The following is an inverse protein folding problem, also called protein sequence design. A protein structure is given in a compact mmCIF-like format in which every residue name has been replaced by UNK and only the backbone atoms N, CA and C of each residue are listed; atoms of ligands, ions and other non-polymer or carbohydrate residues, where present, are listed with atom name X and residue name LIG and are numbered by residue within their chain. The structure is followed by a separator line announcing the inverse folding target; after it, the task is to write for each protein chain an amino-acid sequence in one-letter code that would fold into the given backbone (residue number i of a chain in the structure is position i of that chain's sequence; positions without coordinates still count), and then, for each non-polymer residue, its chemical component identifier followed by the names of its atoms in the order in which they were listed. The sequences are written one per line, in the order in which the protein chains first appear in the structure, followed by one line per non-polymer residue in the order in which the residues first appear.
data_IF_689230106707
#
_entry.id   IF_689230106707
#
_cell.length_a   1.000
_cell.length_b   1.000
_cell.length_c   1.000
_cell.angle_alpha   90.00
_cell.angle_beta   90.00
_cell.angle_gamma   90.00
#
_symmetry.space_group_name_H-M   'P 1'
#
loop_
_entity.id
_entity.type
_entity.pdbx_description
1 polymer ?
#
# COMPACT_ATOMS: atom_id res chain seq x y z
N UNK A 1 9.98 6.88 -0.53
CA UNK A 1 10.63 5.79 -1.01
C UNK A 1 11.18 4.72 -0.37
N UNK A 2 12.17 5.26 0.11
CA UNK A 2 13.08 3.92 1.32
C UNK A 2 12.27 2.95 1.95
N UNK A 3 11.24 4.06 2.96
CA UNK A 3 10.68 2.88 4.01
C UNK A 3 9.01 1.68 3.01
N UNK A 4 9.06 2.16 2.01
CA UNK A 4 8.25 1.31 1.26
C UNK A 4 8.72 0.06 0.42
N UNK A 5 10.15 -0.04 0.26
CA UNK A 5 11.36 -1.12 -0.20
C UNK A 5 11.38 -2.15 0.89
N UNK A 6 11.52 -1.90 2.35
CA UNK A 6 11.65 -2.10 3.17
C UNK A 6 10.37 -3.14 4.07
N UNK A 7 9.03 -2.67 4.25
CA UNK A 7 8.04 -2.96 4.17
C UNK A 7 8.06 -4.46 2.82
N UNK A 8 7.57 -3.78 1.82
CA UNK A 8 7.32 -5.02 0.73
C UNK A 8 8.78 -5.97 0.81
N UNK A 9 9.64 -5.75 1.02
CA UNK A 9 10.87 -6.74 1.10
C UNK A 9 10.39 -8.13 2.52
N UNK A 10 9.72 -7.73 3.03
CA UNK A 10 9.86 -8.36 4.55
C UNK A 10 8.51 -8.80 4.55
N UNK A 11 7.04 -8.54 4.28
CA UNK A 11 6.53 -9.30 3.55
C UNK A 11 6.17 -10.85 2.44
N UNK A 12 7.33 -10.15 1.66
CA UNK A 12 7.00 -11.11 0.36
C UNK A 12 8.54 -12.45 0.99
N UNK A 13 9.31 -12.28 2.06
CA UNK A 13 9.98 -13.02 3.08
C UNK A 13 9.06 -13.81 3.69
N UNK A 14 8.17 -13.38 4.48
CA UNK A 14 6.99 -13.55 5.12
C UNK A 14 5.95 -14.97 4.26
N UNK A 15 5.53 -14.54 3.30
CA UNK A 15 5.12 -15.32 2.43
C UNK A 15 5.52 -17.04 2.76
N UNK A 16 7.21 -17.13 2.11
CA UNK A 16 7.71 -18.24 2.16
C UNK A 16 7.99 -18.70 3.00
N UNK A 17 7.91 -18.18 4.68
CA UNK A 17 8.19 -19.30 5.35
C UNK A 17 6.31 -19.84 6.61
N UNK A 18 5.56 -19.29 5.45
CA UNK A 18 4.28 -19.67 6.04
C UNK A 18 3.80 -21.08 5.84
N UNK A 19 4.36 -21.72 4.50
CA UNK A 19 4.05 -22.30 3.48
C UNK A 19 4.85 -23.49 4.01
N UNK A 20 5.57 -23.78 4.90
CA UNK A 20 5.82 -24.74 6.36
C UNK A 20 5.74 -25.14 6.41
N UNK A 21 4.62 -24.46 7.57
CA UNK A 21 3.55 -25.33 8.47
C UNK A 21 2.27 -25.43 8.30
N UNK A 22 1.82 -26.53 7.42
CA UNK A 22 0.43 -27.05 7.45
C UNK A 22 0.68 -28.29 7.50
N UNK A 23 0.05 -28.81 8.63
CA UNK A 23 -0.34 -30.21 8.97
C UNK A 23 -1.69 -30.67 8.83
N UNK A 24 -2.24 -31.96 7.60
CA UNK A 24 -3.16 -32.11 8.39
C UNK A 24 -4.58 -32.47 9.13
N UNK A 25 -5.34 -32.19 8.85
CA UNK A 25 -6.90 -32.87 9.63
C UNK A 25 -7.78 -32.87 8.53
N UNK A 26 -7.94 -34.19 8.85
CA UNK A 26 -8.86 -34.73 7.49
C UNK A 26 -9.80 -35.36 8.62
N UNK A 27 -11.33 -35.02 8.30
CA UNK A 27 -12.66 -35.51 8.80
C UNK A 27 -13.76 -35.33 7.54
N UNK A 28 -14.21 -36.57 7.33
CA UNK A 28 -14.92 -36.72 6.49
C UNK A 28 -16.63 -36.54 6.75
N UNK A 29 -17.40 -37.03 6.20
CA UNK A 29 -19.00 -37.25 6.02
C UNK A 29 -19.29 -35.56 4.99
N UNK A 30 -20.43 -35.88 4.13
CA UNK A 30 -21.01 -37.24 3.58
C UNK A 30 -22.04 -36.73 2.09
N UNK A 31 -21.43 -37.19 1.06
CA UNK A 31 -22.48 -36.86 -0.23
C UNK A 31 -24.27 -37.25 0.07
N UNK A 32 -24.65 -36.05 -0.09
CA UNK A 32 -26.10 -36.56 -0.96
C UNK A 32 -26.27 -35.69 -2.15
N UNK A 33 -26.34 -36.61 -3.62
CA UNK A 33 -27.17 -36.11 -4.39
C UNK A 33 -28.23 -36.19 -4.56
N UNK A 34 -29.25 -35.05 -5.19
CA UNK A 34 -30.48 -35.38 -6.17
C UNK A 34 -30.71 -33.79 -6.76
N UNK A 35 -31.36 -33.89 -7.55
CA UNK A 35 -31.68 -32.52 -8.66
C UNK A 35 -33.09 -31.90 -8.78
N UNK A 36 -32.87 -30.80 -9.28
CA UNK A 36 -34.06 -30.19 -10.23
C UNK A 36 -33.82 -28.86 -10.48
N UNK A 37 -33.28 -29.10 -11.65
CA UNK A 37 -32.98 -28.12 -13.13
C UNK A 37 -34.48 -27.28 -13.07
N UNK A 38 -34.16 -26.06 -14.10
CA UNK A 38 -35.45 -24.79 -13.94
C UNK A 38 -35.25 -23.78 -12.86
N UNK A 39 -34.27 -22.74 -12.98
CA UNK A 39 -34.48 -21.73 -13.05
C UNK A 39 -33.26 -20.78 -12.76
N UNK A 40 -33.09 -20.85 -14.37
CA UNK A 40 -31.65 -20.29 -14.59
C UNK A 40 -31.31 -19.20 -15.05
N UNK A 41 -32.27 -18.30 -14.92
CA UNK A 41 -32.35 -16.62 -15.77
C UNK A 41 -32.04 -15.74 -14.27
N UNK A 42 -32.32 -16.15 -13.46
CA UNK A 42 -32.63 -15.22 -11.98
C UNK A 42 -31.10 -14.86 -10.56
N UNK A 43 -30.29 -15.90 -11.12
CA UNK A 43 -29.23 -15.62 -10.29
C UNK A 43 -27.79 -15.64 -10.76
N UNK A 44 -27.05 -13.71 -10.81
CA UNK A 44 -26.02 -14.20 -10.66
C UNK A 44 -26.65 -12.04 -10.15
N UNK A 45 -26.95 -11.59 -8.86
CA UNK A 45 -26.36 -10.79 -8.31
C UNK A 45 -26.20 -11.12 -6.94
N UNK A 46 -25.34 -11.85 -6.44
CA UNK A 46 -24.94 -12.34 -5.25
C UNK A 46 -23.63 -11.97 -4.52
N UNK A 47 -23.81 -10.72 -3.64
CA UNK A 47 -23.01 -11.12 -2.24
C UNK A 47 -21.77 -10.55 -2.89
N UNK A 48 -21.76 -9.60 -3.91
CA UNK A 48 -20.07 -8.99 -4.08
C UNK A 48 -19.46 -7.96 -2.31
N UNK A 49 -18.37 -8.39 -1.80
CA UNK A 49 -17.84 -8.26 -0.91
C UNK A 49 -17.37 -6.93 -1.07
N UNK A 50 -18.04 -5.72 -0.61
CA UNK A 50 -17.74 -4.75 -0.60
C UNK A 50 -16.18 -4.50 -0.19
N UNK A 51 -15.54 -4.59 0.16
CA UNK A 51 -14.07 -4.52 0.68
C UNK A 51 -13.07 -5.18 0.01
N UNK A 52 -13.41 -5.82 -1.03
CA UNK A 52 -12.67 -6.28 -2.66
C UNK A 52 -11.85 -5.39 -2.57
N UNK A 53 -10.34 -5.89 -3.32
CA UNK A 53 -9.37 -4.94 -3.72
C UNK A 53 -9.81 -4.39 -5.30
N UNK A 54 -9.75 -5.52 -5.88
CA UNK A 54 -10.11 -5.53 -7.47
C UNK A 54 -11.50 -5.29 -7.79
N UNK A 55 -11.66 -4.67 -8.73
CA UNK A 55 -13.32 -4.30 -9.18
C UNK A 55 -13.31 -4.00 -10.69
N UNK A 56 -14.33 -4.52 -11.44
CA UNK A 56 -14.35 -4.15 -12.91
C UNK A 56 -15.63 -3.60 -13.00
N UNK A 57 -15.50 -2.31 -13.38
CA UNK A 57 -16.91 -0.77 -13.64
C UNK A 57 -17.30 -1.03 -15.25
N UNK A 58 -18.18 -0.85 -15.59
CA UNK A 58 -18.60 -0.76 -16.77
C UNK A 58 -19.45 0.78 -17.02
N UNK A 59 -19.56 1.09 -18.10
CA UNK A 59 -20.75 2.21 -18.45
C UNK A 59 -20.83 2.25 -19.85
N UNK A 60 -22.32 1.67 -20.63
CA UNK A 60 -22.06 1.67 -21.86
C UNK A 60 -23.07 3.50 -22.34
N UNK A 61 -22.53 4.52 -22.82
CA UNK A 61 -23.07 5.28 -23.00
C UNK A 61 -23.70 5.49 -24.67
N UNK A 62 -25.52 5.83 -23.98
CA UNK A 62 -26.39 5.82 -24.99
C UNK A 62 -26.46 7.08 -25.79
N UNK A 63 -26.58 6.89 -27.21
CA UNK A 63 -26.66 8.33 -27.70
C UNK A 63 -25.39 9.01 -27.73
N UNK A 64 -24.34 8.30 -27.94
CA UNK A 64 -23.29 8.84 -28.12
C UNK A 64 -22.63 10.00 -29.00
N UNK A 65 -23.24 10.10 -30.01
CA UNK A 65 -23.88 11.39 -30.96
C UNK A 65 -24.29 12.75 -30.70
N UNK A 66 -25.40 12.37 -29.78
CA UNK A 66 -25.94 13.61 -28.64
C UNK A 66 -24.72 14.14 -27.51
N UNK A 67 -24.34 13.25 -26.90
CA UNK A 67 -23.47 13.20 -25.81
C UNK A 67 -22.18 14.19 -26.42
N UNK A 68 -21.67 13.13 -27.20
CA UNK A 68 -20.52 14.24 -28.28
C UNK A 68 -20.71 15.81 -27.88
N UNK A 69 -22.36 16.23 -28.44
CA UNK A 69 -22.59 17.89 -28.71
C UNK A 69 -22.11 18.68 -27.04
N UNK A 70 -21.95 17.94 -26.14
CA UNK A 70 -21.77 18.66 -24.78
C UNK A 70 -22.60 19.61 -24.52
N UNK A 71 -23.95 19.53 -24.14
CA UNK A 71 -24.96 20.44 -23.75
C UNK A 71 -24.80 20.69 -21.87
N UNK A 72 -24.48 21.64 -21.48
CA UNK A 72 -24.05 22.28 -20.29
C UNK A 72 -24.99 21.29 -19.40
N UNK A 73 -25.73 21.04 -18.81
CA UNK A 73 -27.10 20.15 -18.33
C UNK A 73 -27.02 18.67 -17.83
N UNK A 74 -26.55 18.28 -19.27
CA UNK A 74 -27.07 17.06 -19.49
C UNK A 74 -25.50 16.32 -19.88
N UNK A 75 -24.77 16.91 -20.41
CA UNK A 75 -23.15 16.64 -20.86
C UNK A 75 -22.57 15.14 -19.83
N UNK A 76 -22.64 15.31 -18.74
CA UNK A 76 -21.89 13.90 -17.92
C UNK A 76 -22.63 12.71 -18.02
N UNK A 77 -22.19 11.88 -17.95
CA UNK A 77 -22.62 10.36 -17.54
C UNK A 77 -21.72 9.60 -16.78
N UNK A 78 -22.28 9.23 -15.56
CA UNK A 78 -21.80 8.04 -14.40
C UNK A 78 -22.27 6.44 -14.45
N UNK A 79 -21.75 5.73 -14.97
CA UNK A 79 -21.47 4.74 -13.93
C UNK A 79 -22.44 3.86 -12.59
N UNK A 80 -23.33 3.08 -12.81
CA UNK A 80 -23.46 2.92 -10.99
C UNK A 80 -22.63 2.54 -10.24
N UNK A 81 -22.32 2.64 -9.00
CA UNK A 81 -21.48 2.35 -8.15
C UNK A 81 -20.87 0.96 -8.07
N UNK A 82 -19.87 0.80 -7.76
CA UNK A 82 -19.21 -0.40 -7.23
C UNK A 82 -18.33 -0.36 -6.44
N UNK A 83 -18.58 -0.90 -5.18
CA UNK A 83 -17.89 -1.17 -3.75
C UNK A 83 -16.40 -1.80 -3.89
N UNK A 84 -15.30 -0.94 -3.66
CA UNK A 84 -13.85 -1.51 -3.52
C UNK A 84 -13.42 -1.26 -2.38
N UNK A 85 -12.75 -1.92 -1.52
CA UNK A 85 -11.85 -1.31 0.14
C UNK A 85 -13.13 -0.52 1.02
N UNK A 86 -14.32 -0.93 0.56
CA UNK A 86 -15.90 0.02 1.19
C UNK A 86 -16.02 1.09 0.62
N UNK A 87 -15.26 1.83 -0.36
CA UNK A 87 -15.48 2.88 -0.88
C UNK A 87 -16.11 2.89 -2.16
N UNK A 88 -17.04 3.59 -2.90
CA UNK A 88 -18.03 3.90 -3.45
C UNK A 88 -17.26 4.24 -5.15
N UNK A 89 -16.90 3.79 -6.39
CA UNK A 89 -16.34 3.86 -7.41
C UNK A 89 -17.21 3.80 -8.62
N UNK A 90 -16.96 4.85 -9.67
CA UNK A 90 -17.93 5.11 -10.66
C UNK A 90 -17.31 5.63 -11.79
N UNK A 91 -16.97 4.76 -12.75
CA UNK A 91 -16.60 5.80 -13.92
C UNK A 91 -17.78 7.13 -14.14
N UNK A 92 -16.77 7.91 -14.46
CA UNK A 92 -17.09 9.75 -15.17
C UNK A 92 -16.89 9.74 -16.53
N UNK A 93 -17.94 10.02 -16.96
CA UNK A 93 -17.40 10.56 -18.45
C UNK A 93 -17.84 12.01 -19.19
N UNK A 94 -17.33 12.61 -19.53
CA UNK A 94 -17.87 14.44 -19.54
C UNK A 94 -17.57 14.85 -20.90
N UNK A 95 -18.12 14.82 -21.74
CA UNK A 95 -17.83 15.75 -23.13
C UNK A 95 -17.52 17.51 -23.25
N UNK A 96 -16.12 17.38 -23.73
CA UNK A 96 -15.68 19.20 -23.61
C UNK A 96 -15.07 19.53 -24.46
N UNK A 97 -16.04 20.80 -24.89
CA UNK A 97 -15.72 21.55 -26.43
C UNK A 97 -14.61 22.17 -26.17
N UNK A 98 -13.66 22.33 -27.12
CA UNK A 98 -12.39 23.29 -26.56
C UNK A 98 -12.35 24.01 -28.42
N UNK A 99 -12.18 24.91 -28.62
CA UNK A 99 -11.52 25.96 -29.68
C UNK A 99 -9.74 25.55 -30.14
N UNK A 100 -9.60 24.79 -31.30
CA UNK A 100 -8.46 24.81 -31.32
C UNK A 100 -8.53 25.49 -32.92
N UNK A 101 -7.41 26.16 -32.99
CA UNK A 101 -6.47 26.81 -33.96
C UNK A 101 -6.12 26.08 -35.04
N UNK A 102 -6.23 25.77 -36.43
CA UNK A 102 -5.45 25.17 -37.61
C UNK A 102 -4.41 25.91 -38.15
N UNK A 103 -3.37 24.99 -38.47
CA UNK A 103 -2.15 26.05 -39.34
C UNK A 103 -2.22 26.88 -40.17
N UNK A 104 -3.40 26.97 -40.89
CA UNK A 104 -4.15 27.96 -42.14
C UNK A 104 -4.90 28.94 -40.83
N UNK A 105 -4.68 29.01 -39.59
CA UNK A 105 -5.36 30.12 -38.93
C UNK A 105 -6.99 30.06 -38.67
N UNK A 106 -7.36 29.04 -38.78
CA UNK A 106 -8.97 28.76 -38.63
C UNK A 106 -9.36 28.23 -37.33
N UNK A 107 -10.20 28.49 -36.91
CA UNK A 107 -10.56 28.02 -35.45
C UNK A 107 -11.80 26.95 -35.59
N UNK A 108 -11.68 25.98 -35.34
CA UNK A 108 -12.26 24.72 -35.32
C UNK A 108 -12.78 24.18 -33.68
N UNK A 109 -13.97 24.11 -33.57
CA UNK A 109 -14.53 23.35 -32.55
C UNK A 109 -14.26 22.04 -32.13
N UNK A 110 -13.60 21.68 -31.68
CA UNK A 110 -13.59 19.98 -31.09
C UNK A 110 -14.20 19.51 -30.02
N UNK A 111 -14.71 18.32 -30.21
CA UNK A 111 -15.21 17.43 -28.96
C UNK A 111 -14.17 16.43 -28.44
N UNK A 112 -13.87 17.15 -27.16
CA UNK A 112 -12.67 15.74 -26.31
C UNK A 112 -13.82 14.88 -25.86
N UNK A 113 -13.55 13.75 -25.40
CA UNK A 113 -14.14 12.64 -24.50
C UNK A 113 -13.24 12.77 -23.32
N UNK A 114 -14.15 13.03 -22.31
CA UNK A 114 -13.10 13.29 -21.12
C UNK A 114 -13.61 11.87 -19.92
N UNK A 115 -12.92 10.95 -20.07
CA UNK A 115 -12.82 9.66 -18.70
C UNK A 115 -12.43 9.43 -17.47
N UNK A 116 -12.85 9.16 -16.91
CA UNK A 116 -12.43 9.75 -14.95
C UNK A 116 -13.25 8.38 -14.22
N UNK A 117 -12.57 8.08 -13.71
CA UNK A 117 -12.66 7.23 -12.48
C UNK A 117 -12.75 8.26 -11.48
N UNK A 118 -14.08 8.34 -10.60
CA UNK A 118 -14.75 9.15 -9.16
C UNK A 118 -14.91 8.45 -8.21
N UNK A 119 -14.46 8.55 -6.95
CA UNK A 119 -14.30 7.63 -5.41
C UNK A 119 -15.59 9.54 -4.69
N UNK A 120 -16.45 8.56 -4.66
CA UNK A 120 -17.52 9.70 -4.48
C UNK A 120 -18.62 9.04 -3.28
N UNK A 121 -18.18 10.29 -2.46
CA UNK A 121 -19.16 9.86 -0.95
C UNK A 121 -20.51 10.29 -1.38
N UNK A 122 -21.58 8.78 -1.43
CA UNK A 122 -22.82 9.22 -0.65
C UNK A 122 -23.13 9.44 0.50
N UNK A 123 -21.81 9.71 1.07
CA UNK A 123 -21.86 10.31 2.97
C UNK A 123 -21.98 11.97 2.83
N UNK A 124 -23.12 12.38 2.96
CA UNK A 124 -24.04 13.98 2.99
C UNK A 124 -22.58 14.19 3.44
N UNK A 125 -22.95 15.75 2.96
CA UNK A 125 -21.82 17.02 2.56
C UNK A 125 -22.33 17.71 4.28
N UNK A 126 -22.69 17.17 5.48
CA UNK A 126 -23.20 17.61 6.79
C UNK A 126 -22.62 17.28 7.88
N UNK A 127 -21.63 16.19 7.67
CA UNK A 127 -20.98 15.61 9.08
C UNK A 127 -19.36 15.98 9.00
N UNK A 128 -19.03 15.91 10.06
CA UNK A 128 -17.49 16.51 10.36
C UNK A 128 -16.72 14.68 10.27
N UNK A 129 -17.26 14.64 8.98
CA UNK A 129 -15.82 13.28 8.80
C UNK A 129 -14.75 13.05 8.32
N UNK A 130 -13.75 12.74 9.39
CA UNK A 130 -12.29 12.63 9.17
C UNK A 130 -12.16 12.44 7.70
N UNK A 131 -10.85 13.29 7.36
CA UNK A 131 -10.19 13.28 5.97
C UNK A 131 -9.69 12.17 5.90
N UNK A 132 -10.39 11.31 4.47
CA UNK A 132 -10.22 10.07 3.79
C UNK A 132 -9.14 10.22 2.81
N UNK A 133 -8.31 8.77 2.66
CA UNK A 133 -7.53 8.89 1.29
C UNK A 133 -7.79 7.26 0.93
N UNK A 134 -7.53 7.21 -0.47
CA UNK A 134 -7.47 5.82 -1.15
C UNK A 134 -6.31 5.85 -2.06
N UNK A 135 -5.52 5.29 -2.40
CA UNK A 135 -4.06 5.30 -3.40
C UNK A 135 -5.19 3.82 -4.60
N UNK A 136 -5.20 4.28 -5.86
CA UNK A 136 -5.38 3.03 -6.17
C UNK A 136 -4.83 3.25 -8.03
N UNK A 137 -4.99 2.09 -8.31
CA UNK A 137 -4.27 2.14 -9.68
C UNK A 137 -5.48 1.72 -10.49
N UNK A 138 -5.86 2.15 -12.09
CA UNK A 138 -6.50 2.00 -12.89
C UNK A 138 -6.31 1.78 -14.39
N UNK A 139 -6.96 0.68 -15.10
CA UNK A 139 -6.72 0.75 -16.37
C UNK A 139 -8.59 1.29 -16.61
N UNK A 140 -8.66 2.78 -17.94
CA UNK A 140 -9.45 2.89 -18.20
C UNK A 140 -9.39 2.61 -19.67
N UNK A 141 -10.60 1.82 -20.34
CA UNK A 141 -10.86 0.94 -21.52
C UNK A 141 -11.94 1.97 -21.88
N UNK A 142 -11.83 1.91 -23.30
CA UNK A 142 -12.87 2.24 -24.44
C UNK A 142 -13.14 0.89 -25.23
N UNK A 143 -13.98 -0.26 -24.87
CA UNK A 143 -14.03 -1.09 -25.58
C UNK A 143 -13.98 -1.06 -26.91
N UNK A 144 -13.38 -1.65 -27.69
CA UNK A 144 -13.68 -1.99 -29.54
C UNK A 144 -14.91 -2.88 -29.45
N UNK A 145 -15.66 -2.51 -30.65
CA UNK A 145 -16.69 -2.96 -30.93
C UNK A 145 -17.33 -4.11 -32.15
N UNK A 146 -15.84 -4.38 -32.64
CA UNK A 146 -15.87 -4.25 -34.74
C UNK A 146 -14.40 -5.75 -33.77
N UNK A 147 -14.75 -6.71 -34.89
CA UNK A 147 -13.63 -7.58 -34.83
C UNK A 147 -12.61 -7.22 -35.43
N UNK A 148 -11.45 -7.29 -35.00
CA UNK A 148 -9.94 -6.83 -35.62
C UNK A 148 -10.02 -5.87 -34.69
N UNK A 149 -10.26 -5.00 -34.17
CA UNK A 149 -9.39 -3.40 -33.17
C UNK A 149 -9.49 -3.82 -32.16
N UNK A 150 -8.64 -3.35 -31.64
CA UNK A 150 -7.84 -3.57 -30.39
C UNK A 150 -9.05 -2.76 -29.01
N UNK A 151 -8.88 -2.48 -28.08
CA UNK A 151 -9.45 -1.42 -26.79
C UNK A 151 -8.41 -0.73 -26.72
N UNK A 152 -9.33 0.64 -26.84
CA UNK A 152 -7.91 1.70 -26.39
C UNK A 152 -7.99 1.99 -25.06
N UNK A 153 -6.94 1.95 -24.09
CA UNK A 153 -6.77 1.46 -22.74
C UNK A 153 -5.33 3.17 -22.31
N UNK A 154 -5.56 3.35 -21.08
CA UNK A 154 -5.14 4.46 -20.90
C UNK A 154 -4.59 4.17 -18.71
N UNK A 155 -3.75 4.26 -18.60
CA UNK A 155 -2.79 3.88 -17.05
C UNK A 155 -3.07 4.77 -15.98
N UNK A 156 -3.81 4.84 -14.53
CA UNK A 156 -3.71 5.74 -13.95
C UNK A 156 -3.23 5.29 -12.51
N UNK A 157 -2.29 6.13 -11.88
CA UNK A 157 -2.54 6.15 -10.62
C UNK A 157 -2.16 6.98 -10.20
N UNK A 158 -3.16 6.86 -8.54
CA UNK A 158 -3.73 8.56 -8.12
C UNK A 158 -4.31 8.10 -6.76
N UNK A 159 -4.26 9.29 -5.79
CA UNK A 159 -4.60 9.13 -4.31
C UNK A 159 -6.10 9.85 -4.48
N UNK A 160 -7.12 9.15 -4.10
CA UNK A 160 -8.51 9.86 -4.36
C UNK A 160 -8.59 10.57 -2.80
N UNK A 161 -9.23 11.55 -2.65
CA UNK A 161 -9.20 12.31 -1.48
C UNK A 161 -10.54 13.27 -1.17
N UNK A 162 -11.18 13.80 -0.57
CA UNK A 162 -12.24 14.88 -0.61
C UNK A 162 -12.02 16.04 -1.65
N UNK A 163 -10.97 16.31 -1.80
CA UNK A 163 -10.76 17.64 -3.32
C UNK A 163 -10.22 17.03 -4.08
N UNK A 164 -9.39 15.89 -4.46
CA UNK A 164 -9.61 15.13 -5.43
C UNK A 164 -10.07 13.70 -5.58
N UNK A 165 -11.87 13.93 -5.56
CA UNK A 165 -12.44 12.60 -5.48
C UNK A 165 -12.48 11.74 -6.88
N UNK A 166 -11.98 13.32 -7.88
CA UNK A 166 -12.13 12.03 -9.62
C UNK A 166 -10.81 12.35 -10.11
N UNK A 167 -10.54 11.43 -10.91
CA UNK A 167 -9.00 11.74 -11.78
C UNK A 167 -9.10 10.59 -12.95
N UNK A 168 -8.77 11.12 -14.33
CA UNK A 168 -8.36 11.00 -15.02
C UNK A 168 -8.03 11.70 -16.37
N UNK A 169 -8.87 11.44 -17.48
CA UNK A 169 -8.22 12.33 -18.83
C UNK A 169 -9.15 13.36 -19.17
N UNK A 170 -9.25 14.48 -19.53
CA UNK A 170 -10.09 15.79 -20.10
C UNK A 170 -9.87 15.62 -21.35
N UNK A 171 -8.68 14.59 -21.93
CA UNK A 171 -8.29 14.13 -23.60
C UNK A 171 -8.06 12.74 -23.43
N UNK A 172 -9.03 12.20 -23.34
CA UNK A 172 -9.15 10.29 -23.48
C UNK A 172 -8.93 10.32 -25.05
N UNK A 173 -9.72 10.74 -25.75
CA UNK A 173 -9.94 10.66 -27.27
C UNK A 173 -10.81 11.48 -27.89
N UNK A 174 -10.88 12.14 -28.96
CA UNK A 174 -11.94 12.66 -29.48
C UNK A 174 -13.44 11.99 -29.47
N UNK A 175 -14.00 12.77 -29.62
CA UNK A 175 -15.50 12.52 -29.97
C UNK A 175 -15.57 12.04 -31.53
N UNK A 176 -15.10 12.88 -32.24
CA UNK A 176 -15.17 12.80 -33.88
C UNK A 176 -14.39 11.36 -34.28
N UNK A 177 -13.44 11.22 -33.40
CA UNK A 177 -12.80 9.70 -33.79
C UNK A 177 -13.49 8.21 -33.13
N UNK A 178 -13.94 9.10 -31.91
CA UNK A 178 -15.04 7.97 -31.38
C UNK A 178 -16.67 7.43 -32.52
N UNK A 179 -17.22 8.84 -32.68
CA UNK A 179 -18.23 8.51 -33.71
C UNK A 179 -18.43 8.09 -34.88
N UNK A 180 -16.67 7.73 -35.62
CA UNK A 180 -16.76 7.75 -36.80
C UNK A 180 -17.11 5.69 -36.58
N UNK A 181 -17.78 5.13 -37.35
CA UNK A 181 -17.98 3.75 -37.24
C UNK A 181 -16.49 2.85 -37.73
N UNK A 182 -15.83 3.66 -38.57
CA UNK A 182 -14.22 2.54 -39.26
C UNK A 182 -13.65 2.14 -38.36
N UNK A 183 -13.64 3.24 -37.16
CA UNK A 183 -12.75 3.27 -35.97
C UNK A 183 -13.09 2.16 -35.15
N UNK A 184 -14.22 1.60 -35.06
CA UNK A 184 -14.85 0.29 -34.93
C UNK A 184 -15.01 0.45 -32.80
N UNK A 185 -15.10 1.50 -32.51
CA UNK A 185 -15.33 2.11 -31.02
C UNK A 185 -16.85 2.39 -30.83
N UNK A 186 -17.83 2.41 -32.13
CA UNK A 186 -19.23 2.59 -31.75
C UNK A 186 -20.26 1.66 -32.00
N UNK A 187 -21.13 1.25 -31.96
CA UNK A 187 -21.80 0.38 -32.52
C UNK A 187 -23.69 0.96 -31.76
N UNK A 188 -24.47 1.09 -33.00
CA UNK A 188 -26.02 1.37 -32.41
C UNK A 188 -25.99 2.53 -31.36
N UNK A 189 -24.98 3.44 -31.92
CA UNK A 189 -25.22 4.90 -31.28
C UNK A 189 -24.56 4.57 -29.97
N UNK A 190 -24.29 3.59 -29.31
CA UNK A 190 -23.18 2.69 -27.96
C UNK A 190 -21.81 3.09 -28.17
N UNK A 191 -21.36 4.00 -27.42
CA UNK A 191 -19.98 3.87 -26.80
C UNK A 191 -20.07 2.90 -25.37
N UNK A 192 -18.97 2.14 -25.31
CA UNK A 192 -18.72 1.37 -24.20
C UNK A 192 -17.61 1.00 -23.04
N UNK A 193 -17.98 1.41 -22.07
CA UNK A 193 -16.59 1.79 -20.99
C UNK A 193 -15.90 0.57 -19.93
N UNK A 194 -15.18 0.48 -20.20
CA UNK A 194 -14.91 -0.31 -18.82
C UNK A 194 -13.57 0.09 -17.89
N UNK A 195 -13.67 -0.17 -16.45
CA UNK A 195 -12.18 0.68 -15.55
C UNK A 195 -12.09 -0.94 -14.84
N UNK A 196 -10.57 -1.57 -15.18
CA UNK A 196 -10.22 -2.38 -13.89
C UNK A 196 -9.61 -1.77 -13.10
N UNK A 197 -10.52 -1.43 -11.92
CA UNK A 197 -9.65 -1.07 -11.21
C UNK A 197 -8.75 -1.58 -9.50
N UNK A 198 -7.52 -1.27 -8.93
CA UNK A 198 -7.48 -1.85 -7.42
C UNK A 198 -7.29 -0.99 -6.65
N UNK A 199 -7.34 -1.23 -5.81
CA UNK A 199 -7.51 0.02 -4.60
C UNK A 199 -7.25 -0.28 -3.53
N UNK A 200 -5.87 0.22 -2.51
CA UNK A 200 -5.30 0.10 -1.63
C UNK A 200 -6.16 0.42 -0.25
N UNK A 201 -5.50 -0.46 0.68
CA UNK A 201 -6.18 -0.07 2.25
C UNK A 201 -6.54 1.83 2.43
N UNK A 202 -8.22 2.07 2.70
CA UNK A 202 -8.19 3.45 2.53
C UNK A 202 -7.89 4.32 4.06
N UNK A 203 -7.37 5.57 4.36
CA UNK A 203 -7.68 5.80 5.44
C UNK A 203 -8.49 7.14 5.66
N UNK A 204 -9.20 6.95 6.94
CA UNK A 204 -9.92 7.84 7.23
C UNK A 204 -11.48 7.49 7.67
N UNK A 205 -11.17 5.55 7.05
CA UNK A 205 -12.90 5.19 6.93
C UNK A 205 -12.53 4.13 8.17
N UNK A 206 -13.95 3.53 8.94
CA UNK A 206 -13.95 2.46 9.23
C UNK A 206 -13.37 1.09 8.35
N UNK A 207 -12.03 0.75 8.66
CA UNK A 207 -11.36 -0.10 8.34
C UNK A 207 -10.86 -0.99 9.66
N UNK A 208 -11.91 -2.04 9.14
CA UNK A 208 -11.35 -3.50 10.10
C UNK A 208 -10.13 -4.48 9.63
N UNK A 209 -8.86 -3.72 9.84
CA UNK A 209 -7.73 -4.46 9.49
C UNK A 209 -7.76 -5.62 9.89
N UNK A 210 -8.16 -6.32 11.42
CA UNK A 210 -7.84 -7.50 11.65
C UNK A 210 -9.16 -8.39 10.76
N UNK A 211 -9.80 -7.97 11.28
CA UNK A 211 -11.05 -8.72 10.16
C UNK A 211 -10.53 -9.63 8.76
N UNK A 212 -9.76 -8.66 7.79
CA UNK A 212 -9.24 -8.78 6.79
C UNK A 212 -8.02 -8.95 6.79
N UNK A 213 -7.18 -8.70 7.67
CA UNK A 213 -6.02 -9.37 7.66
C UNK A 213 -4.85 -10.15 8.38
N UNK A 214 -5.84 -10.32 9.75
CA UNK A 214 -5.77 -10.66 10.80
C UNK A 214 -4.67 -9.83 12.06
N UNK A 215 -4.70 -8.86 11.12
CA UNK A 215 -3.41 -8.06 12.48
C UNK A 215 -3.75 -6.64 12.29
N UNK A 216 -3.73 -5.52 13.14
CA UNK A 216 -4.01 -4.20 13.85
C UNK A 216 -3.43 -3.51 13.11
N UNK A 217 -3.11 -2.23 12.90
CA UNK A 217 -2.21 -1.01 12.70
C UNK A 217 -1.74 -0.35 13.59
N UNK A 218 -1.07 0.43 13.68
CA UNK A 218 -0.40 1.48 14.85
C UNK A 218 -1.12 3.30 14.30
N UNK A 219 -1.62 3.86 15.09
CA UNK A 219 -1.73 4.89 14.96
C UNK A 219 -0.66 6.02 14.48
N UNK A 220 -0.83 6.47 13.38
CA UNK A 220 -0.17 7.53 12.84
C UNK A 220 0.41 9.10 14.49
N UNK A 221 0.66 8.91 14.71
CA UNK A 221 1.34 10.51 15.71
C UNK A 221 1.44 11.57 14.83
N UNK A 222 1.78 11.75 13.32
CA UNK A 222 2.65 12.89 12.80
C UNK A 222 3.34 12.14 11.56
N UNK A 223 5.20 12.71 11.74
CA UNK A 223 6.05 12.24 11.17
C UNK A 223 6.60 10.53 11.80
N UNK A 224 6.21 10.11 12.32
CA UNK A 224 6.27 8.96 13.35
C UNK A 224 6.40 7.86 12.21
N UNK A 225 6.31 7.60 10.77
CA UNK A 225 5.82 6.21 10.27
C UNK A 225 6.76 5.37 10.14
N UNK A 226 8.37 5.72 10.81
CA UNK A 226 9.60 4.81 10.61
C UNK A 226 9.42 4.24 12.08
N UNK A 227 8.90 5.16 12.99
CA UNK A 227 8.78 4.11 14.19
C UNK A 227 7.64 3.17 14.43
N UNK A 228 6.47 3.36 13.79
CA UNK A 228 5.59 2.59 13.46
C UNK A 228 6.29 1.76 12.77
N UNK A 229 7.14 1.40 11.52
CA UNK A 229 7.65 0.18 10.88
C UNK A 229 8.16 -0.58 11.49
N UNK A 230 9.36 -0.09 12.53
CA UNK A 230 9.98 -0.27 12.94
C UNK A 230 9.44 -1.23 13.90
N UNK A 231 8.45 -1.07 14.98
CA UNK A 231 7.73 -1.43 15.58
C UNK A 231 6.93 -2.64 15.15
N UNK A 232 6.08 -2.86 13.82
CA UNK A 232 6.25 -3.85 13.27
C UNK A 232 6.66 -4.80 13.14
N UNK A 233 7.79 -4.26 12.86
CA UNK A 233 9.09 -5.26 12.22
C UNK A 233 10.10 -6.11 13.59
N UNK A 234 9.55 -5.49 14.47
CA UNK A 234 10.38 -5.78 15.62
C UNK A 234 9.48 -6.72 16.71
N UNK A 235 7.92 -6.46 16.65
CA UNK A 235 6.50 -7.49 17.17
C UNK A 235 6.53 -8.77 16.34
N UNK A 236 6.67 -8.68 14.71
CA UNK A 236 6.80 -9.79 14.11
C UNK A 236 8.16 -10.73 14.19
N UNK A 237 9.24 -10.08 14.76
CA UNK A 237 10.12 -10.95 15.44
C UNK A 237 9.96 -11.48 16.66
N UNK A 238 9.36 -12.39 16.55
CA UNK A 238 8.61 -13.33 17.78
C UNK A 238 9.39 -13.37 18.76
N UNK A 239 10.23 -14.16 18.39
CA UNK A 239 11.53 -14.54 19.90
C UNK A 239 11.84 -12.97 20.03
N UNK A 240 12.18 -12.08 19.66
CA UNK A 240 12.36 -10.39 20.56
C UNK A 240 11.17 -10.43 20.92
N UNK A 241 9.78 -10.81 20.57
CA UNK A 241 8.51 -10.18 21.21
C UNK A 241 8.57 -11.10 22.49
N UNK A 242 8.76 -11.97 22.29
CA UNK A 242 8.69 -13.07 23.63
C UNK A 242 9.79 -12.69 24.67
N UNK A 243 11.39 -12.00 24.33
CA UNK A 243 11.62 -11.68 25.24
C UNK A 243 11.58 -10.56 25.51
N UNK A 244 11.05 -9.81 24.99
CA UNK A 244 10.32 -8.20 25.26
C UNK A 244 9.44 -8.24 26.88
N UNK A 245 8.63 -9.42 26.85
CA UNK A 245 7.49 -9.86 27.57
C UNK A 245 8.12 -10.28 28.84
N UNK A 246 9.19 -11.09 28.97
CA UNK A 246 10.08 -11.37 29.85
C UNK A 246 10.92 -10.32 30.74
N UNK A 247 11.03 -8.88 29.96
CA UNK A 247 11.59 -7.97 31.30
C UNK A 247 11.07 -7.70 32.20
N UNK A 248 11.75 -7.93 33.65
CA UNK A 248 11.22 -7.07 34.81
C UNK A 248 10.85 -5.81 34.53
N UNK A 249 9.83 -5.55 34.61
CA UNK A 249 8.94 -4.19 34.52
C UNK A 249 8.09 -3.47 35.40
N UNK A 250 7.97 -4.46 36.73
CA UNK A 250 6.91 -3.80 38.00
C UNK A 250 7.12 -2.80 38.74
N UNK A 251 8.61 -2.33 38.74
CA UNK A 251 8.94 -1.06 39.07
C UNK A 251 9.40 0.29 38.74
N UNK A 252 9.20 -0.19 37.29
CA UNK A 252 9.29 0.66 36.32
C UNK A 252 8.69 1.97 36.19
N UNK A 253 8.73 3.19 36.10
CA UNK A 253 8.47 4.34 35.40
C UNK A 253 7.31 4.48 34.74
N UNK A 254 6.29 4.33 34.69
CA UNK A 254 5.03 4.17 33.63
C UNK A 254 5.06 5.17 32.34
N UNK A 255 5.67 6.16 32.74
CA UNK A 255 5.84 7.03 31.88
C UNK A 255 7.47 7.00 30.85
N UNK A 256 8.36 6.74 31.70
CA UNK A 256 9.66 6.65 31.19
C UNK A 256 10.52 5.76 30.87
N UNK A 257 10.16 4.47 31.09
CA UNK A 257 10.72 3.23 30.40
C UNK A 257 9.85 2.67 29.35
N UNK A 258 11.27 2.96 28.60
CA UNK A 258 10.62 2.05 27.16
C UNK A 258 11.02 0.69 27.03
N UNK A 259 11.10 0.24 27.86
CA UNK A 259 10.46 -1.62 28.04
C UNK A 259 9.65 -1.07 27.96
N UNK A 260 8.54 -1.10 29.21
CA UNK A 260 6.95 -1.21 29.54
C UNK A 260 6.45 -0.37 28.34
N UNK A 261 7.20 0.06 28.06
CA UNK A 261 5.96 1.03 26.78
C UNK A 261 6.13 0.06 26.03
N UNK A 262 6.90 -0.33 24.71
CA UNK A 262 7.19 -1.37 24.22
C UNK A 262 6.54 -2.66 24.08
N UNK A 263 6.52 -3.20 26.08
CA UNK A 263 5.70 -4.46 26.35
C UNK A 263 3.74 -4.13 25.60
N UNK A 264 3.47 -2.89 26.50
CA UNK A 264 2.21 -2.30 26.44
C UNK A 264 2.00 -1.95 24.89
N UNK A 265 2.81 -1.66 23.83
CA UNK A 265 2.79 -1.96 22.08
C UNK A 265 2.73 -3.16 21.74
N UNK A 266 3.42 -4.25 22.50
CA UNK A 266 3.55 -5.40 21.68
C UNK A 266 2.11 -6.37 22.48
N UNK A 267 1.91 -5.72 23.40
CA UNK A 267 0.25 -6.75 23.83
C UNK A 267 -0.80 -6.23 23.37
N UNK A 268 -0.63 -4.64 23.48
CA UNK A 268 -1.82 -4.22 22.32
C UNK A 268 -2.35 -4.78 20.87
N UNK A 269 -0.70 -4.78 20.50
CA UNK A 269 -0.85 -5.47 18.73
C UNK A 269 -1.63 -6.93 18.71
N UNK A 270 -1.24 -7.57 19.83
CA UNK A 270 -1.50 -8.92 19.60
C UNK A 270 -3.29 -9.00 20.14
N UNK A 271 -3.59 -8.08 21.08
CA UNK A 271 -5.24 -8.69 22.08
C UNK A 271 -5.90 -7.79 21.34
N UNK A 272 -5.68 -6.66 20.98
CA UNK A 272 -6.90 -5.46 20.48
C UNK A 272 -7.24 -5.45 19.32
N UNK A 273 -8.44 -4.94 18.45
CA UNK A 273 -9.10 -4.79 17.63
C UNK A 273 -9.41 -3.73 17.03
N UNK A 274 -8.29 -2.67 17.68
CA UNK A 274 -8.36 -1.01 16.99
C UNK A 274 -6.63 -1.04 17.00
N UNK A 275 -6.50 0.21 16.42
CA UNK A 275 -5.09 0.74 16.10
C UNK A 275 -4.67 0.89 17.52
N UNK A 276 -3.22 0.86 17.80
CA UNK A 276 -2.27 0.72 18.97
C UNK A 276 -1.94 2.21 18.41
N UNK A 277 -2.02 3.30 20.08
CA UNK A 277 -1.20 4.45 20.15
C UNK A 277 0.28 4.01 20.66
N UNK A 278 0.90 4.89 20.06
CA UNK A 278 2.75 4.67 20.27
C UNK A 278 2.68 6.06 21.52
N UNK A 279 1.94 6.80 21.86
CA UNK A 279 2.43 8.25 22.81
C UNK A 279 2.86 7.58 23.76
N UNK A 280 2.71 6.84 24.15
CA UNK A 280 3.45 6.68 25.78
C UNK A 280 4.94 5.99 25.69
N UNK A 281 5.82 5.34 24.17
CA UNK A 281 6.56 4.74 23.90
C UNK A 281 7.11 6.20 23.61
N UNK A 282 6.67 7.20 22.06
CA UNK A 282 7.30 8.31 22.15
C UNK A 282 8.15 9.04 23.36
N UNK A 283 6.82 9.37 24.59
CA UNK A 283 7.22 9.84 25.42
C UNK A 283 8.14 9.19 26.48
N UNK A 284 8.42 7.79 26.73
CA UNK A 284 9.83 7.52 27.22
C UNK A 284 10.67 7.47 26.36
N UNK A 285 10.89 7.65 25.53
CA UNK A 285 12.30 8.70 24.76
C UNK A 285 12.94 9.64 24.95
N UNK A 286 11.58 10.54 25.51
CA UNK A 286 11.98 11.67 25.92
C UNK A 286 11.27 12.90 24.95
N UNK A 287 10.40 12.74 23.72
CA UNK A 287 10.54 13.08 23.05
C UNK A 287 8.64 14.03 23.11
N UNK A 288 8.98 15.23 22.66
CA UNK A 288 8.07 16.39 22.86
C UNK A 288 7.53 16.39 21.74
N UNK A 289 6.50 16.89 21.98
CA UNK A 289 5.32 17.33 20.50
C UNK A 289 6.15 17.92 19.28
N UNK A 290 6.88 18.80 19.64
CA UNK A 290 7.56 18.80 18.28
C UNK A 290 8.66 18.16 17.64
N UNK A 291 9.55 17.34 18.48
CA UNK A 291 9.89 16.07 17.73
C UNK A 291 9.43 14.99 16.96
N UNK A 292 8.04 14.81 17.55
CA UNK A 292 7.34 13.93 16.83
C UNK A 292 6.81 14.32 14.96
N UNK A 293 7.28 15.30 14.74
CA UNK A 293 6.95 16.22 13.48
C UNK A 293 8.33 15.49 12.73
N UNK A 294 9.73 15.46 13.43
CA UNK A 294 10.81 15.30 12.55
C UNK A 294 11.11 13.92 12.66
N UNK A 295 11.61 13.98 11.28
CA UNK A 295 11.90 12.42 10.93
C UNK A 295 13.40 12.04 11.10
N UNK A 296 13.46 10.66 12.22
CA UNK A 296 15.01 10.74 12.41
C UNK A 296 15.63 9.55 11.22
N UNK A 297 16.82 9.63 10.95
CA UNK A 297 17.16 8.01 10.51
C UNK A 297 16.80 6.80 11.39
N UNK A 298 15.87 6.10 10.35
CA UNK A 298 15.54 4.62 10.59
C UNK A 298 16.84 3.59 11.72
N UNK A 299 17.64 3.97 10.76
CA UNK A 299 18.99 3.22 11.55
C UNK A 299 19.34 3.88 12.53
N UNK A 300 19.25 4.64 13.27
CA UNK A 300 19.86 5.24 14.72
C UNK A 300 18.56 4.79 15.49
N UNK A 301 17.47 5.49 14.99
CA UNK A 301 16.23 4.72 16.08
C UNK A 301 16.12 3.29 16.70
N UNK A 302 16.44 2.26 15.37
CA UNK A 302 16.07 1.01 15.66
C UNK A 302 17.52 0.78 16.39
N UNK A 303 18.95 1.45 16.47
CA UNK A 303 19.91 0.97 17.42
C UNK A 303 19.98 1.59 18.74
N UNK A 304 19.25 2.71 18.80
CA UNK A 304 19.10 2.98 19.95
C UNK A 304 17.66 2.21 21.04
N UNK A 305 16.77 2.21 19.95
CA UNK A 305 15.91 1.10 20.87
C UNK A 305 16.32 -0.59 21.33
N UNK A 306 17.27 -0.80 20.27
CA UNK A 306 18.00 -2.11 20.72
C UNK A 306 18.78 -2.41 21.93
N UNK A 307 19.24 -0.93 21.77
CA UNK A 307 20.59 -0.52 22.81
C UNK A 307 19.88 -0.84 24.48
N UNK A 308 18.52 0.35 24.53
CA UNK A 308 18.07 0.54 25.48
C UNK A 308 17.40 -0.54 26.13
N UNK A 309 16.75 -1.48 25.43
CA UNK A 309 16.30 -3.16 25.60
C UNK A 309 17.34 -3.93 26.12
N UNK A 310 18.41 -4.01 25.40
CA UNK A 310 19.36 -4.81 25.56
C UNK A 310 20.03 -4.57 27.03
N UNK A 311 20.28 -3.33 27.47
CA UNK A 311 20.25 -2.87 28.59
C UNK A 311 20.46 -2.95 29.77
N UNK A 312 18.60 -3.37 29.48
CA UNK A 312 17.24 -3.95 30.06
C UNK A 312 17.50 -5.08 30.77
N UNK A 313 17.85 -6.19 29.77
CA UNK A 313 18.07 -7.31 29.51
C UNK A 313 19.07 -8.02 29.97
N UNK A 314 20.13 -7.52 30.07
CA UNK A 314 20.99 -7.81 30.91
C UNK A 314 21.47 -8.85 32.31
N UNK A 315 20.25 -8.07 33.05
CA UNK A 315 20.37 -8.81 34.50
C UNK A 315 18.86 -9.53 34.54
N UNK A 316 19.00 -10.45 33.51
CA UNK A 316 17.43 -11.07 33.40
C UNK A 316 17.44 -12.41 33.08
N UNK A 317 16.64 -13.54 32.71
CA UNK A 317 16.47 -14.76 31.92
C UNK A 317 16.78 -14.29 30.72
N UNK A 318 16.23 -13.54 29.93
CA UNK A 318 16.38 -13.33 28.19
C UNK A 318 17.94 -12.41 28.16
N UNK A 319 18.99 -12.25 29.14
CA UNK A 319 19.89 -11.66 28.91
C UNK A 319 20.57 -12.41 27.19
N UNK A 320 21.11 -11.60 26.19
CA UNK A 320 21.62 -11.76 25.05
C UNK A 320 20.98 -12.21 24.23
N UNK A 321 19.66 -11.92 24.65
CA UNK A 321 18.37 -12.32 23.43
C UNK A 321 18.57 -11.26 21.73
N UNK A 322 19.04 -9.98 22.36
CA UNK A 322 19.29 -9.20 21.23
C UNK A 322 20.73 -9.27 20.05
N UNK A 323 21.50 -9.47 21.13
CA UNK A 323 23.02 -9.99 20.16
C UNK A 323 22.57 -11.41 19.47
N UNK A 324 22.14 -12.31 20.50
CA UNK A 324 21.90 -13.74 19.51
C UNK A 324 20.83 -13.55 18.29
N UNK A 325 19.65 -12.61 18.44
CA UNK A 325 18.90 -12.90 17.34
C UNK A 325 19.90 -11.60 16.13
N UNK A 326 20.97 -10.56 16.09
CA UNK A 326 20.77 -9.19 14.90
C UNK A 326 22.39 -9.03 15.09
N UNK A 327 23.14 -10.07 15.84
CA UNK A 327 24.80 -9.17 16.33
C UNK A 327 25.31 -10.39 15.11
N UNK A 328 26.28 -9.59 14.07
CA UNK A 328 27.01 -10.71 13.43
C UNK A 328 28.43 -10.23 13.67
N UNK A 329 29.33 -10.35 13.23
CA UNK A 329 30.68 -10.59 13.33
C UNK A 329 31.41 -10.03 11.92
N UNK A 330 32.09 -8.68 11.85
CA UNK A 330 32.96 -8.11 10.45
C UNK A 330 34.41 -8.04 11.18
N UNK A 331 35.64 -8.57 9.86
CA UNK A 331 36.59 -8.43 9.77
C UNK A 331 37.37 -7.06 8.81
N UNK A 332 37.64 -6.23 9.07
CA UNK A 332 38.23 -5.32 8.63
C UNK A 332 39.70 -5.13 8.59
N UNK A 333 39.63 -5.08 7.12
CA UNK A 333 41.22 -5.37 6.87
C UNK A 333 42.05 -4.00 6.10
N UNK A 334 43.01 -3.65 6.64
CA UNK A 334 44.09 -2.63 5.94
C UNK A 334 45.21 -2.98 6.08
N UNK A 335 45.63 -3.23 4.30
CA UNK A 335 46.88 -3.68 3.81
C UNK A 335 47.56 -2.65 3.60
N UNK A 336 48.86 -1.82 3.87
CA UNK A 336 49.46 -0.88 3.18
C UNK A 336 50.25 -1.59 2.01
N UNK A 337 50.22 -0.95 0.55
CA UNK A 337 50.75 -1.63 -0.47
C UNK A 337 52.32 -1.03 -0.55
N UNK A 338 52.79 -0.27 0.08
CA UNK A 338 54.71 -0.14 -0.14
C UNK A 338 55.29 -0.41 1.02
N UNK A 339 54.66 -1.35 2.09
CA UNK A 339 54.89 -1.28 3.50
C UNK A 339 54.77 -2.56 3.79
N UNK A 340 55.32 -3.90 4.45
CA UNK A 340 54.95 -5.34 4.57
C UNK A 340 54.34 -5.10 6.13
N UNK A 341 53.03 -4.24 6.32
CA UNK A 341 52.33 -4.12 7.20
C UNK A 341 50.51 -4.33 6.92
N UNK A 342 50.01 -5.09 7.87
CA UNK A 342 48.86 -5.56 7.85
C UNK A 342 48.27 -5.54 9.21
N UNK A 343 46.88 -4.81 8.78
CA UNK A 343 45.85 -4.74 10.52
C UNK A 343 44.31 -5.60 10.13
N UNK A 344 44.26 -6.35 11.34
CA UNK A 344 43.10 -6.96 10.94
C UNK A 344 41.88 -6.24 12.05
N UNK A 345 41.00 -5.49 12.23
CA UNK A 345 40.08 -5.46 13.60
C UNK A 345 38.83 -6.13 13.65
N UNK A 346 38.50 -6.92 14.54
CA UNK A 346 36.72 -7.52 14.02
C UNK A 346 36.07 -6.78 14.88
N UNK A 347 35.13 -6.83 14.47
CA UNK A 347 34.00 -5.74 15.04
C UNK A 347 32.67 -6.32 15.01
N UNK A 348 31.96 -5.98 15.66
CA UNK A 348 30.42 -6.59 16.01
C UNK A 348 29.78 -5.28 15.22
N UNK A 349 28.45 -5.76 14.29
CA UNK A 349 27.30 -5.15 14.01
C UNK A 349 25.72 -5.65 14.22
N UNK A 350 25.36 -4.78 13.57
CA UNK A 350 23.64 -4.96 13.92
C UNK A 350 23.02 -4.99 12.46
N UNK A 351 23.72 -3.96 11.61
CA UNK A 351 22.99 -3.66 10.83
C UNK A 351 24.06 -3.49 9.71
N UNK A 352 23.50 -3.67 8.11
CA UNK A 352 24.52 -3.69 6.97
C UNK A 352 23.53 -2.53 6.20
N UNK A 353 25.03 -1.30 5.81
CA UNK A 353 24.35 -0.27 5.35
C UNK A 353 25.08 -0.69 3.56
N UNK A 354 23.83 -1.12 3.14
CA UNK A 354 24.01 -1.54 1.63
C UNK A 354 24.34 0.02 0.43
N UNK A 355 24.86 0.44 0.33
CA UNK A 355 24.92 1.56 -1.45
C UNK A 355 24.42 1.17 -2.83
N UNK A 356 23.34 1.69 -3.32
CA UNK A 356 22.34 1.37 -4.19
C UNK A 356 22.80 2.02 -5.35
N UNK A 357 23.46 3.09 -5.29
CA UNK A 357 23.86 3.72 -6.39
C UNK A 357 24.52 3.55 -7.21
N UNK A 358 24.09 2.96 -9.01
CA UNK A 358 24.39 2.22 -9.68
C UNK A 358 24.77 0.49 -9.95
N UNK A 359 23.57 0.49 -8.83
CA UNK A 359 23.49 -0.97 -8.88
C UNK A 359 22.32 -1.62 -9.40
N UNK A 360 22.15 -2.69 -10.08
CA UNK A 360 21.09 -3.46 -10.87
C UNK A 360 21.37 -5.00 -9.65
N UNK A 361 20.84 -5.10 -8.42
CA UNK A 361 20.29 -6.44 -8.40
C UNK A 361 20.98 -7.43 -7.94
N UNK A 362 21.76 -7.62 -7.26
CA UNK A 362 23.32 -8.38 -6.75
C UNK A 362 24.42 -8.32 -6.29
N UNK A 363 24.70 -7.04 -6.52
CA UNK A 363 26.15 -6.26 -6.11
C UNK A 363 26.12 -5.47 -5.40
N UNK A 364 24.54 -5.47 -4.11
CA UNK A 364 24.99 -4.62 -3.15
C UNK A 364 25.45 -5.37 -1.71
N UNK A 365 26.58 -6.49 -2.33
CA UNK A 365 27.38 -6.34 -1.07
C UNK A 365 28.34 -5.32 -0.93
N UNK A 366 28.42 -4.62 0.64
CA UNK A 366 29.29 -3.49 0.93
C UNK A 366 30.99 -4.18 0.22
N UNK A 367 31.25 -3.42 -1.10
CA UNK A 367 32.69 -3.02 -1.42
C UNK A 367 32.72 -1.61 -0.85
N UNK A 368 33.36 -1.23 0.29
CA UNK A 368 34.00 -0.12 0.08
C UNK A 368 35.44 -0.11 -0.32
N UNK A 369 35.20 1.22 -1.10
CA UNK A 369 36.78 1.53 -1.94
C UNK A 369 37.97 0.93 -1.23
N UNK A 370 38.40 0.08 -1.46
CA UNK A 370 40.04 0.13 -1.33
C UNK A 370 40.23 -1.50 -0.35
N UNK A 371 39.40 -2.08 -0.12
CA UNK A 371 39.45 -3.19 1.03
C UNK A 371 38.23 -4.23 0.74
N UNK A 372 39.23 -5.82 0.02
CA UNK A 372 38.54 -6.97 -0.04
C UNK A 372 38.10 -7.57 1.46
N UNK A 373 36.69 -7.97 1.41
CA UNK A 373 36.30 -8.55 2.44
C UNK A 373 35.69 -10.32 1.88
N UNK A 374 36.06 -10.65 2.71
CA UNK A 374 35.81 -12.42 2.52
C UNK A 374 34.66 -12.55 3.43
N UNK A 375 33.18 -12.22 3.08
CA UNK A 375 31.84 -12.95 3.99
C UNK A 375 32.08 -14.58 3.95
N UNK A 376 32.21 -15.02 5.04
CA UNK A 376 32.18 -16.29 4.97
C UNK A 376 30.77 -16.45 5.10
N UNK A 377 29.89 -17.37 4.82
CA UNK A 377 28.35 -17.88 5.41
C UNK A 377 28.78 -19.55 6.00
#
# INVERSE_FOLDING_TARGET
MATAVLVSSIFTLQRSCVESDSVDQNIGHEEHMDASEQNDHLRVVMDEDPYREQVTLRLDIDRFSEFAVGHPNTGRRLSQPIYARGLPWRILAIPRQRMMSTEAGQRVLVSDFGFFIQCSDEIDVKSEAEPWSCAATAVLIVLAQQPGIKNCTKHIHHVFHQRESDWGFWHFMTCDFLLNPENGFIKDDIVKLEVTLSADAPHGIKWDSKKHSGFIGLKNQGATCYLNSILQTFFFTNMLRKAVYQMPTENDDPERSVALAMQRVFYELQTSDKPVGTRKLTRSFGWENIELFHQHDVQELCRVLLDNLESKMKHTSVKGAIPWLFEGKMKSYVRCKEVPFESVREESFYDLQLNISGKTNGICVPRLPGRAYHLSV
#
